data_IF_200656891169
#
_entry.id   IF_200656891169
#
_cell.length_a   1.000
_cell.length_b   1.000
_cell.length_c   1.000
_cell.angle_alpha   90.00
_cell.angle_beta   90.00
_cell.angle_gamma   90.00
#
_symmetry.space_group_name_H-M   'P 1'
#
loop_
_entity.id
_entity.type
_entity.pdbx_description
1 polymer ?
#
# COMPACT_ATOMS: atom_id res chain seq x y z
N UNK A 1 -20.55 -2.99 -11.01
CA UNK A 1 -20.28 -1.67 -11.91
C UNK A 1 -20.89 -0.62 -11.70
N UNK A 2 -20.40 1.05 -11.74
CA UNK A 2 -21.67 1.75 -12.25
C UNK A 2 -22.04 2.35 -13.70
N UNK A 3 -22.72 2.67 -14.22
CA UNK A 3 -23.09 3.06 -15.24
C UNK A 3 -21.52 4.29 -15.84
N UNK A 4 -21.37 5.35 -14.77
CA UNK A 4 -20.83 6.34 -15.08
C UNK A 4 -19.03 4.96 -14.94
N UNK A 5 -18.68 4.39 -14.35
CA UNK A 5 -17.72 3.83 -14.15
C UNK A 5 -17.39 3.05 -15.24
N UNK A 6 -18.40 2.32 -16.04
CA UNK A 6 -18.69 1.60 -17.29
C UNK A 6 -18.04 2.61 -18.38
N UNK A 7 -18.65 3.74 -18.27
CA UNK A 7 -18.57 5.35 -19.54
C UNK A 7 -16.64 5.41 -19.69
N UNK A 8 -16.69 5.50 -18.16
CA UNK A 8 -15.23 6.26 -18.09
C UNK A 8 -14.18 4.90 -18.46
N UNK A 9 -14.63 3.26 -18.83
CA UNK A 9 -13.31 2.79 -19.18
C UNK A 9 -13.62 2.49 -20.55
N UNK A 10 -14.83 2.97 -20.97
CA UNK A 10 -15.24 2.79 -22.59
C UNK A 10 -14.46 4.08 -23.10
N UNK A 11 -14.56 5.27 -22.25
CA UNK A 11 -13.96 6.14 -22.71
C UNK A 11 -12.23 6.20 -22.73
N UNK A 12 -11.61 5.93 -21.51
CA UNK A 12 -10.07 5.31 -21.75
C UNK A 12 -9.40 4.04 -22.57
N UNK A 13 -10.57 3.46 -23.16
CA UNK A 13 -9.92 2.78 -24.21
C UNK A 13 -9.89 3.08 -25.18
N UNK A 14 -10.76 3.51 -25.78
CA UNK A 14 -10.59 4.72 -26.41
C UNK A 14 -9.50 5.61 -27.04
N UNK A 15 -9.17 6.71 -25.76
CA UNK A 15 -8.01 7.26 -25.86
C UNK A 15 -6.77 6.60 -25.55
N UNK A 16 -6.68 5.26 -25.46
CA UNK A 16 -5.49 4.42 -25.23
C UNK A 16 -5.26 4.26 -26.50
N UNK A 17 -6.18 3.21 -27.42
CA UNK A 17 -6.31 3.54 -28.75
C UNK A 17 -5.50 4.34 -29.57
N UNK A 18 -6.11 5.74 -29.98
CA UNK A 18 -5.94 6.87 -30.22
C UNK A 18 -4.41 6.74 -30.08
N UNK A 19 -3.38 6.97 -28.76
CA UNK A 19 -2.54 7.03 -28.21
C UNK A 19 -1.78 5.89 -28.89
N UNK A 20 -1.90 4.28 -28.90
CA UNK A 20 -0.80 3.82 -29.68
C UNK A 20 -1.11 4.19 -31.05
N UNK A 21 -2.26 4.26 -32.04
CA UNK A 21 -2.47 4.83 -33.72
C UNK A 21 -1.13 5.65 -33.50
N UNK A 22 -1.08 6.87 -32.20
CA UNK A 22 -0.44 7.79 -33.07
C UNK A 22 1.14 7.80 -32.63
N UNK A 23 1.55 6.36 -31.66
CA UNK A 23 2.90 6.01 -31.75
C UNK A 23 3.28 5.17 -32.79
N UNK A 24 2.45 4.42 -32.82
CA UNK A 24 2.67 3.61 -34.49
C UNK A 24 3.20 4.50 -35.79
N UNK A 25 2.30 5.43 -35.97
CA UNK A 25 2.55 6.42 -37.01
C UNK A 25 3.24 7.21 -36.95
N UNK A 26 4.35 7.93 -36.15
CA UNK A 26 5.29 8.37 -35.43
C UNK A 26 6.28 8.32 -35.11
N UNK A 27 6.58 7.11 -34.34
CA UNK A 27 7.81 6.41 -34.18
C UNK A 27 8.13 5.05 -34.94
N UNK A 28 6.80 4.23 -34.89
CA UNK A 28 6.73 3.14 -35.80
C UNK A 28 6.28 2.10 -34.60
N UNK A 29 5.80 1.12 -34.53
CA UNK A 29 5.73 0.02 -33.38
C UNK A 29 6.83 -0.52 -33.28
N UNK A 30 7.89 -1.07 -33.70
CA UNK A 30 9.15 -2.20 -33.87
C UNK A 30 9.95 -0.65 -32.26
N UNK A 31 9.90 0.54 -32.50
CA UNK A 31 10.33 1.60 -31.69
C UNK A 31 9.76 1.76 -30.70
N UNK A 32 9.22 1.75 -30.42
CA UNK A 32 8.32 1.87 -29.66
C UNK A 32 7.73 1.17 -28.04
N UNK A 33 8.14 0.99 -26.70
CA UNK A 33 7.67 0.09 -25.76
C UNK A 33 6.64 0.53 -25.28
N UNK A 34 5.41 0.55 -25.14
CA UNK A 34 4.19 0.73 -24.30
C UNK A 34 3.67 0.07 -22.79
N UNK A 35 3.50 0.57 -21.73
CA UNK A 35 3.56 -0.10 -20.72
C UNK A 35 2.20 0.00 -20.31
N UNK A 36 1.38 -0.73 -20.06
CA UNK A 36 -0.32 0.13 -19.44
C UNK A 36 -0.28 -1.04 -18.29
N UNK A 37 -0.08 -0.44 -17.23
CA UNK A 37 -1.14 -0.86 -15.48
C UNK A 37 -1.53 0.23 -14.85
N UNK A 38 -2.31 -0.88 -13.42
CA UNK A 38 -2.71 -0.17 -12.73
C UNK A 38 -2.42 -0.16 -11.39
N UNK A 39 -2.38 0.75 -10.32
CA UNK A 39 -1.62 0.94 -9.03
C UNK A 39 -3.19 0.14 -8.39
N UNK A 40 -4.15 0.19 -8.46
CA UNK A 40 -5.52 -0.12 -7.86
C UNK A 40 -6.73 -1.27 -8.61
N UNK A 41 -6.84 -1.92 -7.80
CA UNK A 41 -8.20 -2.51 -8.55
C UNK A 41 -9.02 -1.84 -7.69
N UNK A 42 -10.34 -1.59 -8.22
CA UNK A 42 -11.08 -1.04 -8.43
C UNK A 42 -11.73 -1.69 -6.61
N UNK A 43 -12.80 -0.44 -6.11
CA UNK A 43 -12.99 -0.89 -4.51
C UNK A 43 -14.73 -1.51 -4.72
N UNK A 44 -14.83 -2.18 -3.91
CA UNK A 44 -16.32 -1.72 -3.70
C UNK A 44 -17.03 -1.37 -2.21
N UNK A 45 -17.85 -0.47 -2.71
CA UNK A 45 -18.71 0.68 -1.74
C UNK A 45 -18.86 -0.11 -0.51
N UNK A 46 -19.19 0.66 0.57
CA UNK A 46 -19.21 0.02 2.22
C UNK A 46 -20.84 -0.33 1.97
N UNK A 47 -21.76 0.71 0.87
CA UNK A 47 -23.11 0.18 0.95
C UNK A 47 -22.93 -1.41 0.41
N UNK A 48 -22.37 -1.65 -0.82
CA UNK A 48 -22.19 -2.79 -1.47
C UNK A 48 -21.71 -4.17 -0.30
N UNK A 49 -20.72 -3.78 -0.04
CA UNK A 49 -20.22 -4.91 1.46
C UNK A 49 -21.41 -5.08 2.15
N UNK A 50 -22.23 -3.89 2.79
CA UNK A 50 -22.99 -3.88 3.63
C UNK A 50 -23.86 -5.18 3.17
N UNK A 51 -24.66 -4.71 1.69
CA UNK A 51 -25.73 -5.55 1.14
C UNK A 51 -25.18 -7.20 1.16
N UNK A 52 -23.57 -7.39 1.04
CA UNK A 52 -23.67 -8.75 0.61
C UNK A 52 -22.91 -9.02 1.97
N UNK A 53 -23.27 -8.56 3.16
CA UNK A 53 -22.71 -9.10 4.09
C UNK A 53 -21.55 -9.52 4.46
N UNK A 54 -20.28 -8.91 3.93
CA UNK A 54 -19.02 -8.27 4.19
C UNK A 54 -18.82 -7.73 5.28
N UNK A 55 -17.93 -7.95 5.85
CA UNK A 55 -17.27 -7.56 7.40
C UNK A 55 -16.80 -5.63 6.43
N UNK A 56 -17.67 -4.98 6.93
CA UNK A 56 -16.38 -3.56 6.97
C UNK A 56 -17.27 -2.60 8.27
N UNK A 57 -16.29 -1.23 7.84
CA UNK A 57 -15.80 -0.64 9.12
C UNK A 57 -15.36 1.21 8.94
N UNK A 58 -15.42 1.83 9.54
CA UNK A 58 -14.87 2.74 9.76
C UNK A 58 -14.00 3.05 11.04
N UNK A 59 -12.50 3.57 10.95
CA UNK A 59 -11.70 3.37 11.27
C UNK A 59 -11.36 4.82 12.13
N UNK A 60 -12.19 5.61 12.98
CA UNK A 60 -11.35 7.32 13.16
C UNK A 60 -9.99 7.25 13.55
N UNK A 61 -9.08 7.67 13.27
CA UNK A 61 -7.48 7.77 13.32
C UNK A 61 -7.58 8.94 14.00
N UNK A 62 -7.92 9.71 14.15
CA UNK A 62 -8.06 10.85 15.30
C UNK A 62 -8.29 10.61 16.43
N UNK A 63 -9.78 10.01 16.66
CA UNK A 63 -9.90 9.12 18.11
C UNK A 63 -8.81 8.19 18.69
N UNK A 64 -8.68 7.33 17.72
CA UNK A 64 -7.91 6.50 18.04
C UNK A 64 -6.07 6.84 18.64
N UNK A 65 -5.51 8.06 17.79
CA UNK A 65 -4.64 9.02 18.46
C UNK A 65 -4.87 9.42 19.86
N UNK A 66 -5.96 10.26 19.85
CA UNK A 66 -6.18 10.73 21.04
C UNK A 66 -6.20 10.19 22.62
N UNK A 67 -6.68 8.94 22.22
CA UNK A 67 -6.80 7.95 23.50
C UNK A 67 -6.03 6.91 23.60
N UNK A 68 -4.95 6.72 22.50
CA UNK A 68 -3.69 6.16 22.63
C UNK A 68 -2.51 7.07 23.53
N UNK A 69 -2.91 8.52 23.47
CA UNK A 69 -1.94 9.89 23.95
C UNK A 69 -2.58 9.47 25.77
N UNK A 70 -3.58 9.69 25.98
CA UNK A 70 -4.34 9.65 26.85
C UNK A 70 -3.83 8.10 27.80
N UNK A 71 -4.15 7.34 27.34
CA UNK A 71 -3.57 5.39 27.66
C UNK A 71 -2.14 5.96 28.17
N UNK A 72 -1.15 6.33 27.13
CA UNK A 72 0.05 6.17 27.58
C UNK A 72 0.15 7.62 28.97
N UNK A 73 -0.62 8.36 28.64
CA UNK A 73 -0.33 9.40 30.47
C UNK A 73 -1.03 8.79 31.55
N UNK A 74 -1.73 7.92 31.40
CA UNK A 74 -2.16 7.38 32.36
C UNK A 74 -0.80 6.02 33.07
N UNK A 75 -0.55 5.49 32.31
CA UNK A 75 0.61 4.79 32.33
C UNK A 75 2.70 4.93 33.13
N UNK A 76 2.68 6.20 31.88
CA UNK A 76 3.63 6.90 32.14
C UNK A 76 3.82 8.31 32.57
N UNK A 77 2.67 8.74 33.10
CA UNK A 77 2.29 10.25 33.70
C UNK A 77 2.17 11.21 32.39
N UNK A 78 1.93 12.36 32.92
CA UNK A 78 1.32 13.44 32.27
C UNK A 78 2.24 13.79 30.61
N UNK A 79 2.33 14.51 29.70
CA UNK A 79 2.99 14.39 28.42
C UNK A 79 2.32 14.13 26.94
N UNK A 80 3.00 14.17 25.84
CA UNK A 80 2.47 14.43 25.07
C UNK A 80 3.00 12.98 24.44
N UNK A 81 2.73 12.24 24.26
CA UNK A 81 3.66 10.76 24.32
C UNK A 81 3.60 10.12 22.55
N UNK A 82 2.13 10.86 21.51
CA UNK A 82 2.32 10.83 20.21
C UNK A 82 2.26 12.29 19.56
N UNK A 83 4.07 12.46 18.99
CA UNK A 83 4.31 13.24 18.38
C UNK A 83 3.49 13.96 17.25
N UNK A 84 2.80 12.77 16.57
CA UNK A 84 2.41 13.27 15.21
C UNK A 84 1.50 11.57 14.57
N UNK A 85 0.59 11.47 13.74
CA UNK A 85 -0.01 10.58 12.92
C UNK A 85 -0.01 11.12 11.52
N UNK A 86 0.66 9.89 10.75
CA UNK A 86 0.35 10.28 9.58
C UNK A 86 0.06 8.91 8.70
N UNK A 87 -0.56 8.44 7.86
CA UNK A 87 -0.94 7.54 6.85
C UNK A 87 -0.70 6.14 7.30
N UNK A 88 -1.31 5.93 8.54
CA UNK A 88 -1.24 4.72 9.44
C UNK A 88 0.20 4.53 9.78
N UNK A 89 1.09 5.55 10.22
CA UNK A 89 2.20 5.62 10.77
C UNK A 89 1.86 6.42 12.10
N UNK A 90 2.36 5.71 13.35
CA UNK A 90 2.01 6.73 14.53
C UNK A 90 3.93 7.19 15.53
N UNK A 91 3.94 8.30 15.21
CA UNK A 91 5.26 8.57 15.62
C UNK A 91 4.71 9.08 17.21
N UNK A 92 5.96 8.37 18.41
CA UNK A 92 6.09 8.13 19.88
C UNK A 92 7.19 8.92 20.17
N UNK A 93 7.04 10.06 21.22
CA UNK A 93 7.75 11.17 21.81
C UNK A 93 8.70 10.21 22.60
N UNK A 94 10.14 9.59 21.73
CA UNK A 94 11.13 9.54 22.04
C UNK A 94 12.13 10.27 23.32
N UNK A 95 11.89 11.96 23.18
CA UNK A 95 12.55 12.54 24.21
C UNK A 95 11.89 12.72 25.44
N UNK A 96 10.70 12.75 25.16
CA UNK A 96 9.60 12.76 26.69
C UNK A 96 10.25 11.33 27.17
N UNK A 97 9.81 10.07 27.00
CA UNK A 97 10.61 8.91 27.26
C UNK A 97 12.09 9.23 28.27
N UNK A 98 13.39 9.66 27.52
CA UNK A 98 14.45 9.92 27.63
C UNK A 98 14.28 10.76 28.91
N UNK A 99 13.70 11.99 28.82
CA UNK A 99 13.42 12.91 29.91
C UNK A 99 13.09 12.46 31.48
N UNK A 100 12.21 11.95 31.04
CA UNK A 100 11.56 10.86 32.20
C UNK A 100 12.43 9.83 32.86
N UNK A 101 13.33 9.05 32.07
CA UNK A 101 14.24 8.17 32.11
C UNK A 101 13.46 6.52 32.42
N UNK A 102 12.37 6.50 31.32
CA UNK A 102 11.71 5.47 31.19
C UNK A 102 12.21 4.15 29.52
N UNK A 103 11.91 3.25 29.90
CA UNK A 103 12.92 2.73 28.60
C UNK A 103 11.38 2.74 27.41
N UNK A 104 12.32 3.37 26.17
CA UNK A 104 11.01 3.78 24.84
C UNK A 104 10.39 2.25 24.21
N UNK A 105 10.88 1.46 24.48
CA UNK A 105 10.58 -0.14 24.41
C UNK A 105 9.35 -0.41 24.76
N UNK A 106 9.20 -0.25 26.50
CA UNK A 106 8.28 -0.66 27.12
C UNK A 106 6.77 0.22 26.31
N UNK A 107 6.99 1.75 26.15
CA UNK A 107 6.28 2.59 25.36
C UNK A 107 5.90 2.02 24.83
N UNK A 108 6.81 1.74 23.48
CA UNK A 108 6.17 0.83 22.04
C UNK A 108 5.51 -0.02 22.15
N UNK A 109 5.51 -0.99 23.22
CA UNK A 109 5.29 -2.21 23.57
C UNK A 109 3.56 -2.30 23.79
N UNK A 110 3.63 -0.84 25.03
CA UNK A 110 2.31 -0.75 25.80
C UNK A 110 1.59 -0.04 24.47
N UNK A 111 1.93 1.02 23.68
CA UNK A 111 1.25 1.27 22.48
C UNK A 111 1.12 0.43 21.10
N UNK A 112 1.41 -0.49 21.45
CA UNK A 112 0.90 -1.85 19.92
C UNK A 112 -0.08 -2.51 20.70
N UNK A 113 0.27 -3.01 22.04
CA UNK A 113 -0.78 -3.85 22.82
C UNK A 113 -2.30 -3.10 22.74
N UNK A 114 -2.27 -1.26 23.34
CA UNK A 114 -3.49 -0.56 23.29
C UNK A 114 -3.94 -0.46 21.82
N UNK A 115 -3.17 -0.34 20.46
CA UNK A 115 -4.00 -0.08 19.05
C UNK A 115 -4.36 -1.23 18.82
N UNK A 116 -3.76 -3.02 19.13
CA UNK A 116 -4.05 -4.15 18.75
C UNK A 116 -6.09 -4.05 19.48
N UNK A 117 -6.20 -3.71 20.23
CA UNK A 117 -7.73 -3.55 20.96
C UNK A 117 -8.79 -2.98 20.37
N UNK A 118 -8.36 -2.06 19.20
CA UNK A 118 -9.43 -1.16 18.08
C UNK A 118 -9.62 -2.13 17.16
N UNK A 119 -11.35 -1.89 17.10
CA UNK A 119 -12.28 -2.18 16.22
C UNK A 119 -11.58 -1.99 14.66
N UNK A 120 -11.03 -2.94 13.98
CA UNK A 120 -10.88 -2.37 12.85
C UNK A 120 -9.40 -2.72 12.16
N UNK A 121 -8.75 -2.53 13.52
CA UNK A 121 -7.10 -2.80 12.84
C UNK A 121 -6.60 -4.37 12.85
N UNK A 122 -6.16 -5.19 12.07
CA UNK A 122 -5.40 -6.45 11.78
C UNK A 122 -4.57 -7.05 12.57
N UNK A 123 -3.63 -5.64 12.12
CA UNK A 123 -2.28 -5.90 12.45
C UNK A 123 -1.32 -4.40 12.60
N UNK A 124 -0.49 -4.89 14.17
CA UNK A 124 -0.19 -3.28 14.63
C UNK A 124 1.60 -4.08 14.85
N UNK A 125 2.73 -3.40 14.15
CA UNK A 125 3.89 -3.31 14.62
C UNK A 125 4.71 -1.93 14.73
N UNK A 126 5.68 -2.63 15.64
CA UNK A 126 6.85 -1.31 16.43
C UNK A 126 7.80 -1.84 14.89
N UNK A 127 8.15 -1.13 14.34
CA UNK A 127 9.53 -0.24 13.13
C UNK A 127 11.04 -0.94 14.09
N UNK A 128 11.24 -1.44 14.97
CA UNK A 128 12.29 -2.46 15.56
C UNK A 128 11.80 -3.76 15.14
N UNK A 129 10.41 -4.41 15.53
CA UNK A 129 10.10 -5.16 15.51
C UNK A 129 10.27 -6.13 13.90
N UNK A 130 9.73 -5.08 13.23
CA UNK A 130 9.81 -5.57 11.79
C UNK A 130 11.51 -5.11 11.06
N UNK A 131 12.43 -5.21 11.40
CA UNK A 131 13.65 -4.99 11.16
C UNK A 131 14.09 -6.21 11.24
N UNK A 132 13.37 -6.94 12.28
CA UNK A 132 14.15 -8.53 12.47
C UNK A 132 13.01 -9.96 12.08
N UNK A 133 12.19 -9.32 11.46
CA UNK A 133 10.94 -10.44 11.12
C UNK A 133 11.26 -10.31 9.81
N UNK A 134 11.48 -11.74 9.64
CA UNK A 134 11.50 -12.87 7.85
C UNK A 134 10.51 -13.11 7.33
N UNK A 135 9.58 -12.76 6.66
CA UNK A 135 8.73 -13.39 5.67
C UNK A 135 9.02 -13.77 4.29
N UNK A 136 8.12 -14.33 3.60
CA UNK A 136 8.05 -14.57 2.50
C UNK A 136 7.76 -13.45 1.06
N UNK A 137 8.31 -12.83 0.29
CA UNK A 137 8.14 -11.60 -0.74
C UNK A 137 6.23 -11.60 -1.10
N UNK A 138 5.33 -12.53 -0.88
CA UNK A 138 4.31 -11.95 -0.60
C UNK A 138 2.89 -12.35 0.30
N UNK A 139 4.35 -11.81 1.18
CA UNK A 139 3.59 -12.05 2.93
C UNK A 139 3.77 -10.12 3.21
N UNK A 140 2.13 -10.01 3.40
CA UNK A 140 2.08 -8.61 4.06
C UNK A 140 2.86 -7.92 4.89
N UNK A 141 3.20 -8.68 5.74
CA UNK A 141 4.20 -8.33 6.59
C UNK A 141 6.16 -7.91 5.82
N UNK A 142 6.08 -8.76 5.07
CA UNK A 142 7.37 -8.44 4.33
C UNK A 142 6.86 -7.06 3.21
N UNK A 143 5.97 -7.06 2.78
CA UNK A 143 5.82 -5.88 2.23
C UNK A 143 6.18 -4.32 2.74
N UNK A 144 5.31 -4.54 4.28
CA UNK A 144 4.99 -3.12 4.77
C UNK A 144 6.42 -3.24 5.78
N UNK A 145 7.59 -4.16 5.76
CA UNK A 145 8.80 -3.90 6.32
C UNK A 145 9.59 -3.67 4.65
N UNK A 146 9.05 -3.67 3.54
CA UNK A 146 9.71 -2.97 2.27
C UNK A 146 9.42 -1.54 2.28
N UNK A 147 8.14 -1.21 3.04
CA UNK A 147 7.62 0.39 2.55
C UNK A 147 8.50 1.40 3.65
N UNK A 148 8.88 0.68 4.93
CA UNK A 148 9.10 1.23 5.93
C UNK A 148 10.80 2.19 5.51
N UNK A 149 11.31 3.17 5.80
CA UNK A 149 12.32 4.01 5.93
C UNK A 149 12.65 3.63 7.95
N UNK A 150 13.68 2.95 8.58
CA UNK A 150 13.53 2.92 10.06
C UNK A 150 13.77 4.73 10.57
N UNK A 151 14.15 5.42 9.94
CA UNK A 151 14.57 7.05 10.09
C UNK A 151 13.34 8.35 9.99
N UNK A 152 12.54 7.90 8.79
CA UNK A 152 11.88 8.66 8.81
C UNK A 152 9.75 8.22 8.97
N UNK A 153 9.93 6.83 8.94
CA UNK A 153 8.57 6.26 9.26
C UNK A 153 8.23 6.27 10.99
N UNK A 154 6.89 6.27 11.46
CA UNK A 154 6.50 6.07 12.69
C UNK A 154 7.05 5.51 13.50
N UNK A 155 7.42 4.89 15.04
CA UNK A 155 7.58 3.58 15.43
C UNK A 155 6.54 2.80 15.72
N UNK A 156 5.69 2.91 15.13
CA UNK A 156 4.46 2.10 15.05
C UNK A 156 3.70 2.78 13.49
N UNK A 157 3.62 1.27 12.92
CA UNK A 157 3.07 1.59 12.41
C UNK A 157 1.57 -0.33 12.13
N UNK A 158 0.59 0.23 11.90
CA UNK A 158 -0.89 -0.44 11.30
C UNK A 158 -1.43 -0.59 10.38
N UNK A 159 -2.50 -1.88 9.98
CA UNK A 159 -3.05 -2.07 8.85
C UNK A 159 -4.56 -2.49 9.54
N UNK A 160 -5.65 -2.02 8.77
CA UNK A 160 -6.66 -2.19 9.09
C UNK A 160 -7.45 -3.40 8.24
N UNK A 161 -8.07 -3.89 8.76
CA UNK A 161 -8.82 -5.15 8.46
C UNK A 161 -9.25 -4.76 7.01
N UNK A 162 -9.57 -5.53 6.07
CA UNK A 162 -10.12 -6.09 4.79
C UNK A 162 -11.62 -5.18 4.61
N UNK A 163 -11.62 -4.25 3.90
CA UNK A 163 -12.85 -3.57 4.02
C UNK A 163 -13.04 -2.20 4.69
N UNK A 164 -12.35 -2.46 5.54
CA UNK A 164 -12.55 -0.76 6.40
C UNK A 164 -11.99 0.72 5.76
N UNK A 165 -12.37 1.84 6.22
CA UNK A 165 -11.78 2.76 5.65
C UNK A 165 -11.16 3.40 6.54
N UNK A 166 -10.35 4.25 6.51
CA UNK A 166 -9.59 5.09 7.42
C UNK A 166 -10.68 6.37 7.39
N UNK A 167 -11.05 7.03 8.47
CA UNK A 167 -11.94 8.21 8.26
C UNK A 167 -11.41 9.64 9.36
N UNK A 168 -11.51 10.95 9.19
CA UNK A 168 -10.77 11.64 9.62
C UNK A 168 -11.62 12.03 10.65
N UNK A 169 -11.42 13.14 11.43
CA UNK A 169 -12.11 13.57 12.76
C UNK A 169 -14.02 14.28 12.31
N UNK A 170 -14.54 14.31 11.04
CA UNK A 170 -15.42 14.80 10.31
C UNK A 170 -16.02 14.03 9.31
N UNK A 171 -15.59 12.55 10.02
CA UNK A 171 -16.24 11.28 9.10
C UNK A 171 -16.02 11.11 7.56
N UNK A 172 -15.00 12.01 6.96
CA UNK A 172 -14.89 12.02 5.54
C UNK A 172 -13.39 10.64 5.96
N UNK A 173 -13.85 9.61 4.65
CA UNK A 173 -12.96 9.02 3.93
C UNK A 173 -11.80 9.48 3.41
N UNK A 174 -10.35 8.89 4.22
CA UNK A 174 -9.41 9.62 3.83
C UNK A 174 -8.54 8.93 3.43
N UNK A 175 -8.82 7.54 2.71
CA UNK A 175 -7.97 6.89 1.82
C UNK A 175 -8.77 5.97 1.18
N UNK A 176 -8.54 4.74 0.24
CA UNK A 176 -9.21 3.53 -0.19
C UNK A 176 -9.20 2.43 1.13
N UNK A 177 -10.30 1.36 1.36
CA UNK A 177 -10.42 0.54 1.85
C UNK A 177 -8.97 -0.86 1.83
N UNK A 178 -8.66 -0.75 3.09
CA UNK A 178 -8.18 -2.05 2.96
C UNK A 178 -8.23 -3.00 2.05
N UNK A 179 -7.22 -3.81 1.58
CA UNK A 179 -7.84 -5.38 0.74
C UNK A 179 -6.51 -6.28 1.29
N UNK A 180 -6.55 -7.58 0.77
CA UNK A 180 -5.39 -8.37 0.80
C UNK A 180 -4.56 -8.36 -0.21
N UNK A 181 -5.37 -8.33 -1.55
CA UNK A 181 -4.73 -8.36 -2.68
C UNK A 181 -5.34 -7.24 -3.37
N UNK A 182 -4.36 -6.64 -3.93
CA UNK A 182 -4.69 -5.68 -4.83
C UNK A 182 -4.20 -6.15 -6.76
N UNK A 183 -4.76 -7.33 -7.00
CA UNK A 183 -4.58 -7.81 -8.36
C UNK A 183 -5.12 -6.52 -9.86
N UNK A 184 -4.06 -6.55 -10.23
CA UNK A 184 -4.31 -5.46 -11.22
C UNK A 184 -3.66 -6.64 -12.58
N UNK A 185 -4.04 -5.67 -14.10
CA UNK A 185 -3.14 -6.27 -15.53
C UNK A 185 -1.67 -5.35 -15.63
N UNK A 186 -0.88 -6.16 -15.90
CA UNK A 186 0.17 -5.33 -17.03
C UNK A 186 -0.10 -5.82 -18.52
N UNK A 187 0.17 -5.18 -19.19
CA UNK A 187 0.07 -4.88 -20.57
C UNK A 187 1.14 -4.31 -21.48
N UNK A 188 1.85 -4.82 -22.25
CA UNK A 188 3.12 -4.84 -22.79
C UNK A 188 2.75 -4.59 -24.29
N UNK A 189 2.58 -3.45 -25.02
CA UNK A 189 2.59 -3.11 -26.26
C UNK A 189 3.93 -2.68 -27.21
N UNK A 190 4.35 -3.31 -28.77
CA UNK A 190 5.38 -2.48 -29.34
C UNK A 190 6.02 -3.71 -29.09
N UNK A 191 7.70 -3.09 -29.48
CA UNK A 191 9.04 -3.72 -29.50
C UNK A 191 9.46 -5.08 -30.05
N UNK A 192 8.45 -5.35 -31.08
CA UNK A 192 8.40 -7.09 -31.20
C UNK A 192 7.72 -8.21 -30.01
N UNK A 193 6.74 -7.60 -29.16
CA UNK A 193 5.97 -8.47 -28.46
C UNK A 193 4.71 -8.95 -29.42
N UNK A 194 4.87 -10.15 -29.32
CA UNK A 194 3.79 -10.90 -29.92
C UNK A 194 2.67 -11.06 -29.09
N UNK A 195 1.38 -10.70 -30.05
CA UNK A 195 0.24 -10.94 -28.70
C UNK A 195 0.37 -12.45 -28.12
N UNK A 196 0.20 -12.47 -26.62
CA UNK A 196 -0.15 -13.16 -25.59
C UNK A 196 -0.85 -12.98 -24.47
N UNK A 197 -1.13 -14.22 -23.68
CA UNK A 197 -1.97 -13.54 -22.76
C UNK A 197 -1.05 -14.77 -21.58
N UNK A 198 -0.64 -14.17 -20.43
CA UNK A 198 -0.28 -14.91 -19.41
C UNK A 198 -1.17 -14.81 -17.94
N UNK A 199 -1.81 -16.39 -17.38
CA UNK A 199 -2.40 -16.30 -16.57
C UNK A 199 -1.52 -15.85 -15.04
N UNK A 200 -0.21 -16.27 -14.92
CA UNK A 200 0.78 -16.21 -14.33
C UNK A 200 0.84 -15.16 -13.38
N UNK A 201 0.11 -15.09 -12.14
CA UNK A 201 0.82 -13.93 -11.11
C UNK A 201 1.96 -13.26 -11.05
N UNK A 202 2.13 -11.75 -11.25
CA UNK A 202 3.78 -11.23 -11.29
C UNK A 202 3.58 -10.33 -10.10
N UNK A 203 4.63 -9.63 -9.90
CA UNK A 203 4.97 -8.50 -8.97
C UNK A 203 5.01 -7.36 -9.25
N UNK A 204 4.59 -6.35 -9.11
CA UNK A 204 5.14 -4.76 -9.77
C UNK A 204 6.62 -4.72 -9.84
N UNK A 205 7.10 -5.55 -9.00
CA UNK A 205 8.73 -5.63 -8.75
C UNK A 205 9.56 -6.53 -10.57
N UNK A 206 8.59 -6.74 -11.49
CA UNK A 206 9.08 -7.61 -11.79
C UNK A 206 9.33 -7.30 -13.31
N UNK A 207 8.54 -5.39 -13.46
CA UNK A 207 8.05 -5.09 -14.56
C UNK A 207 9.91 -4.21 -15.03
N UNK A 208 10.60 -3.61 -14.15
CA UNK A 208 11.51 -3.24 -14.18
C UNK A 208 13.03 -4.21 -14.87
N UNK A 209 13.03 -5.90 -14.34
CA UNK A 209 14.01 -6.49 -14.81
C UNK A 209 13.58 -7.03 -16.30
N UNK A 210 12.18 -6.98 -16.50
CA UNK A 210 11.83 -7.31 -17.72
C UNK A 210 11.62 -6.45 -18.74
N UNK A 211 12.21 -4.96 -18.29
CA UNK A 211 12.47 -3.84 -19.18
C UNK A 211 13.88 -3.89 -19.29
N UNK A 212 14.87 -4.11 -18.51
CA UNK A 212 15.98 -3.82 -18.74
C UNK A 212 16.46 -5.38 -19.50
N UNK A 213 15.86 -6.10 -19.59
CA UNK A 213 16.38 -7.58 -20.35
C UNK A 213 15.60 -7.37 -21.98
N UNK A 214 14.31 -6.67 -21.68
CA UNK A 214 14.05 -6.43 -23.19
C UNK A 214 14.80 -4.91 -24.15
N UNK A 215 15.22 -4.08 -22.88
CA UNK A 215 16.71 -2.96 -24.02
C UNK A 215 17.71 -3.94 -23.66
N UNK A 216 18.37 -4.87 -23.12
CA UNK A 216 19.14 -5.09 -23.53
C UNK A 216 20.57 -4.08 -22.04
N UNK A 217 19.63 -3.76 -21.58
CA UNK A 217 20.71 -3.08 -20.25
C UNK A 217 20.76 -3.70 -18.88
N UNK A 218 21.73 -3.32 -18.44
CA UNK A 218 21.63 -3.71 -16.93
C UNK A 218 20.36 -2.73 -15.59
N UNK A 219 19.85 -4.48 -15.00
CA UNK A 219 18.82 -3.82 -14.11
C UNK A 219 19.75 -3.25 -12.96
N UNK A 220 18.38 -2.02 -12.67
CA UNK A 220 19.20 -0.80 -11.26
C UNK A 220 19.90 -1.91 -10.11
N UNK A 221 20.55 -1.43 -9.00
CA UNK A 221 21.37 -2.34 -8.64
C UNK A 221 20.27 -2.74 -7.38
N UNK A 222 18.72 -2.54 -6.71
CA UNK A 222 17.69 -2.69 -5.96
C UNK A 222 16.70 -3.49 -6.82
N UNK A 223 17.12 -4.31 -7.87
CA UNK A 223 16.44 -4.64 -8.33
C UNK A 223 16.16 -6.49 -7.89
N UNK A 224 14.62 -6.27 -7.35
CA UNK A 224 14.78 -7.89 -6.53
C UNK A 224 13.61 -9.21 -7.66
N UNK A 225 13.13 -8.19 -8.66
CA UNK A 225 12.19 -8.81 -9.28
C UNK A 225 12.45 -9.81 -10.48
N UNK A 226 12.23 -10.78 -11.16
CA UNK A 226 12.11 -11.49 -11.76
C UNK A 226 11.56 -11.34 -13.52
N UNK A 227 12.09 -11.69 -14.45
CA UNK A 227 12.10 -11.55 -15.96
C UNK A 227 10.86 -12.44 -16.15
N UNK A 228 9.56 -11.29 -16.54
CA UNK A 228 8.22 -11.77 -17.27
C UNK A 228 8.74 -12.45 -18.78
N UNK A 229 8.57 -13.87 -19.16
CA UNK A 229 8.51 -13.89 -20.08
C UNK A 229 7.43 -13.71 -21.24
N UNK A 230 8.23 -12.91 -21.94
CA UNK A 230 7.43 -12.31 -23.62
C UNK A 230 8.16 -13.25 -24.29
N UNK A 231 6.84 -13.19 -25.28
CA UNK A 231 7.27 -13.55 -26.72
C UNK A 231 7.51 -12.64 -27.66
N UNK A 232 8.65 -12.62 -28.16
CA UNK A 232 8.88 -11.84 -29.45
C UNK A 232 9.31 -12.87 -30.40
#
# INVERSE_FOLDING_TARGET
>A
LSSEKEDIYLRLDKEIKLLLDSVDLLIGKENALVILTANQSGNMSMETMKKHRINCGRFNASRAIALLNNYLMLLNGQGNWVEGYFSKNIYLNRRLAEKKSLDFKQIQYQAEQFMMDFQGIQSVYTTENLAYTNGSDYDLTQKIKNSINFRRSGTIVFTLLPGWVEVDGKENIVGPSERTHHQTFVAFYGFGIKPQENLQTIQFVDIAPTLCNLLSIPPPNACVGRIIPLNK
#
